data_IF_267506907717
#
_entry.id   IF_267506907717
#
_cell.length_a   1.000
_cell.length_b   1.000
_cell.length_c   1.000
_cell.angle_alpha   90.00
_cell.angle_beta   90.00
_cell.angle_gamma   90.00
#
_symmetry.space_group_name_H-M   'P 1'
#
loop_
_entity.id
_entity.type
_entity.pdbx_description
1 polymer ?
#
# COMPACT_ATOMS: atom_id res chain seq x y z
N UNK A 1 13.38 -14.87 -6.17
CA UNK A 1 12.60 -14.14 -6.99
C UNK A 1 13.24 -13.60 -8.15
N UNK A 2 12.74 -13.23 -9.29
CA UNK A 2 12.70 -12.66 -10.29
C UNK A 2 12.53 -10.81 -10.11
N UNK A 3 11.53 -10.78 -9.87
CA UNK A 3 10.49 -9.47 -9.68
C UNK A 3 9.68 -9.37 -8.09
N UNK A 4 11.26 -9.59 -7.45
CA UNK A 4 10.62 -9.05 -6.17
C UNK A 4 9.88 -7.62 -5.77
N UNK A 5 9.10 -8.09 -4.92
CA UNK A 5 8.31 -6.58 -4.28
C UNK A 5 9.29 -5.16 -3.99
N UNK A 6 8.88 -3.87 -4.03
CA UNK A 6 9.33 -2.89 -3.31
C UNK A 6 10.26 -3.05 -1.97
N UNK A 7 9.54 -3.75 -1.13
CA UNK A 7 10.30 -4.32 0.20
C UNK A 7 11.55 -4.94 0.45
N UNK A 8 10.71 -6.25 -0.05
CA UNK A 8 11.90 -7.21 -0.29
C UNK A 8 13.45 -6.73 -1.36
N UNK A 9 12.84 -5.94 -2.50
CA UNK A 9 13.90 -5.14 -3.12
C UNK A 9 15.03 -4.62 -2.67
N UNK A 10 14.83 -3.23 -1.43
CA UNK A 10 14.69 -2.16 -0.71
C UNK A 10 16.21 -3.52 0.26
N UNK A 11 15.50 -4.29 0.97
CA UNK A 11 16.44 -5.63 1.50
C UNK A 11 17.38 -6.13 0.73
N UNK A 12 17.39 -6.57 -0.12
CA UNK A 12 18.20 -7.04 -1.24
C UNK A 12 19.32 -5.96 -1.54
N UNK A 13 19.33 -4.91 -1.97
CA UNK A 13 20.01 -3.98 -1.89
C UNK A 13 20.67 -3.58 -1.05
N UNK A 14 20.40 -3.36 0.36
CA UNK A 14 20.77 -3.05 1.18
C UNK A 14 20.02 -3.25 2.65
N UNK A 15 20.32 -4.25 3.77
CA UNK A 15 19.76 -5.04 4.35
C UNK A 15 19.77 -4.52 5.91
N UNK A 16 20.32 -2.68 5.68
CA UNK A 16 20.33 -1.90 6.64
C UNK A 16 19.28 -0.95 6.90
N UNK A 17 18.41 -1.58 5.37
CA UNK A 17 16.84 -0.37 5.46
C UNK A 17 16.38 -1.27 6.80
N UNK A 18 15.07 -0.46 7.15
CA UNK A 18 14.27 -0.83 8.23
C UNK A 18 13.24 -0.66 7.67
N UNK A 19 12.51 -2.14 7.29
CA UNK A 19 11.14 -2.51 6.44
C UNK A 19 9.88 -2.68 6.98
N UNK A 20 8.78 -2.43 6.89
CA UNK A 20 7.39 -3.07 7.60
C UNK A 20 6.40 -3.19 6.73
N UNK A 21 5.84 -4.28 6.60
CA UNK A 21 4.48 -4.52 6.48
C UNK A 21 3.33 -5.32 7.14
N UNK A 22 2.31 -4.84 6.81
CA UNK A 22 1.03 -5.30 7.16
C UNK A 22 -0.14 -5.58 6.66
N UNK A 23 -0.20 -6.98 6.53
CA UNK A 23 -1.01 -7.50 5.41
C UNK A 23 -1.90 -8.09 5.83
N UNK A 24 -3.25 -8.14 5.80
CA UNK A 24 -4.75 -9.03 6.13
C UNK A 24 -5.13 -9.62 4.84
N UNK A 25 -4.78 -9.99 3.63
CA UNK A 25 -5.02 -10.88 2.85
C UNK A 25 -3.91 -12.12 3.07
N UNK A 26 -3.92 -13.45 3.24
CA UNK A 26 -3.12 -13.77 3.47
C UNK A 26 -2.36 -14.31 1.83
N UNK A 27 -2.51 -14.14 1.01
CA UNK A 27 -1.59 -14.23 -0.58
C UNK A 27 -0.24 -13.53 -0.23
N UNK A 28 -0.83 -12.39 0.31
CA UNK A 28 0.11 -10.98 0.32
C UNK A 28 1.69 -11.53 1.33
N UNK A 29 1.08 -12.20 2.57
CA UNK A 29 2.38 -12.96 3.03
C UNK A 29 2.57 -13.77 3.70
N UNK A 30 1.69 -14.79 3.06
CA UNK A 30 1.70 -16.59 3.36
C UNK A 30 2.17 -17.17 2.05
N UNK A 31 2.00 -18.35 2.45
CA UNK A 31 2.53 -19.33 0.62
C UNK A 31 0.92 -19.43 0.59
N UNK A 32 -0.17 -19.14 0.85
CA UNK A 32 -1.48 -19.27 0.80
C UNK A 32 -1.79 -18.71 -1.13
N UNK A 33 -1.86 -19.51 -2.12
CA UNK A 33 -2.88 -18.72 -3.37
C UNK A 33 -1.31 -18.58 -4.06
N UNK A 34 -0.19 -19.09 -4.30
CA UNK A 34 1.07 -18.64 -5.33
C UNK A 34 1.44 -17.37 -4.13
N UNK A 35 1.49 -17.26 -3.08
CA UNK A 35 2.26 -16.25 -2.21
C UNK A 35 3.45 -17.00 -1.72
N UNK A 36 4.07 -16.35 -0.95
CA UNK A 36 4.07 -14.94 0.00
C UNK A 36 4.44 -13.94 -1.42
N UNK A 37 3.53 -13.39 -1.84
CA UNK A 37 3.78 -11.61 -2.48
C UNK A 37 5.09 -10.83 -1.76
N UNK A 38 4.80 -10.48 -0.70
CA UNK A 38 6.19 -9.53 0.25
C UNK A 38 7.21 -10.58 1.17
N UNK A 39 8.27 -10.77 0.49
CA UNK A 39 9.31 -12.17 1.16
C UNK A 39 9.42 -12.19 2.56
N UNK A 40 10.06 -13.38 3.17
CA UNK A 40 10.48 -13.24 4.68
C UNK A 40 11.74 -12.56 4.77
N UNK A 41 12.19 -11.52 3.52
CA UNK A 41 13.25 -10.56 3.78
C UNK A 41 13.34 -9.19 4.68
N UNK A 42 11.62 -9.16 4.65
CA UNK A 42 11.36 -7.65 5.23
C UNK A 42 11.17 -8.21 6.83
N UNK A 43 11.77 -6.97 7.40
CA UNK A 43 11.83 -7.20 8.76
C UNK A 43 11.21 -7.22 9.08
N UNK A 44 10.18 -6.32 9.53
CA UNK A 44 8.79 -6.57 10.01
C UNK A 44 7.58 -6.93 9.33
N UNK A 45 7.12 -8.09 8.90
CA UNK A 45 5.70 -8.44 8.00
C UNK A 45 4.73 -8.77 9.50
N UNK A 46 3.50 -8.28 9.56
CA UNK A 46 2.59 -8.63 10.22
C UNK A 46 1.65 -9.24 9.67
N UNK A 47 1.31 -10.43 9.63
CA UNK A 47 0.00 -11.04 9.02
C UNK A 47 -1.00 -11.50 9.27
N UNK A 48 -1.92 -10.02 9.73
CA UNK A 48 -3.72 -10.59 9.94
C UNK A 48 -4.28 -11.63 9.03
N UNK A 49 -5.04 -12.41 9.40
CA UNK A 49 -6.22 -13.02 8.63
C UNK A 49 -7.24 -12.08 8.51
N UNK A 50 -7.59 -11.79 7.41
CA UNK A 50 -8.91 -11.32 6.97
C UNK A 50 -9.96 -12.51 6.79
N UNK A 51 -9.27 -13.75 6.27
CA UNK A 51 -10.54 -14.88 5.55
C UNK A 51 -10.57 -15.44 7.23
N UNK A 52 -9.89 -15.09 7.90
CA UNK A 52 -10.61 -16.07 9.59
C UNK A 52 -11.24 -14.82 10.27
N UNK A 53 -10.51 -13.61 10.49
CA UNK A 53 -11.16 -12.83 11.16
C UNK A 53 -12.30 -11.86 11.30
N UNK A 54 -12.65 -11.91 9.70
CA UNK A 54 -13.37 -11.07 8.77
C UNK A 54 -13.06 -9.56 8.46
N UNK A 55 -12.54 -9.36 7.17
CA UNK A 55 -11.90 -8.08 6.69
C UNK A 55 -12.40 -6.86 7.76
N UNK A 56 -13.51 -6.47 8.06
CA UNK A 56 -13.98 -5.41 9.07
C UNK A 56 -12.32 -5.51 10.37
N UNK A 57 -12.71 -6.60 10.80
CA UNK A 57 -12.35 -6.58 12.35
C UNK A 57 -10.37 -6.67 11.48
N UNK A 58 -10.08 -7.54 10.61
CA UNK A 58 -8.63 -7.61 9.90
C UNK A 58 -7.82 -6.28 9.96
N UNK A 59 -8.83 -5.02 8.95
CA UNK A 59 -8.48 -3.60 8.64
C UNK A 59 -8.39 -3.04 9.84
N UNK A 60 -8.86 -2.89 10.80
CA UNK A 60 -9.09 -2.25 11.95
C UNK A 60 -7.97 -2.98 13.09
N UNK A 61 -7.78 -4.18 13.07
CA UNK A 61 -6.41 -4.35 13.54
C UNK A 61 -4.99 -4.22 12.94
N UNK A 62 -4.88 -4.30 11.51
CA UNK A 62 -4.04 -3.63 10.17
C UNK A 62 -3.77 -2.66 10.98
N UNK A 63 -4.75 -1.63 10.77
CA UNK A 63 -4.82 -0.34 11.37
C UNK A 63 -4.20 0.38 12.27
N UNK A 64 -4.60 -0.51 13.72
CA UNK A 64 -3.95 0.06 14.66
C UNK A 64 -2.50 -0.59 15.00
N UNK A 65 -2.37 -1.55 14.73
CA UNK A 65 -0.47 -2.37 14.38
C UNK A 65 -0.06 -1.49 13.87
N UNK A 66 -0.11 -1.21 12.74
CA UNK A 66 0.47 -0.27 12.06
C UNK A 66 0.41 1.09 12.34
N UNK A 67 -0.38 1.85 12.84
CA UNK A 67 -0.47 3.50 13.89
C UNK A 67 0.46 3.10 14.85
N UNK A 68 0.56 1.95 15.45
CA UNK A 68 1.79 1.79 16.79
C UNK A 68 3.17 1.58 16.61
N UNK A 69 3.54 0.88 15.19
CA UNK A 69 4.78 0.66 14.75
C UNK A 69 5.34 2.14 14.17
N UNK A 70 4.78 2.17 13.08
CA UNK A 70 4.88 3.83 12.39
C UNK A 70 4.93 5.32 13.79
N UNK A 71 4.48 5.00 14.64
CA UNK A 71 4.67 5.94 15.78
C UNK A 71 5.90 5.98 16.31
N UNK A 72 6.60 4.89 16.76
CA UNK A 72 7.26 4.86 17.89
C UNK A 72 8.52 3.79 17.31
N UNK A 73 8.70 3.19 15.98
CA UNK A 73 10.07 2.27 15.65
C UNK A 73 10.89 2.74 14.42
N UNK A 74 12.21 2.79 14.67
CA UNK A 74 12.28 3.03 13.10
C UNK A 74 12.06 2.48 12.13
N UNK A 75 11.66 3.26 10.97
CA UNK A 75 10.86 2.49 9.95
C UNK A 75 11.45 3.52 8.33
N UNK A 76 12.07 2.83 7.67
CA UNK A 76 12.35 3.47 6.09
C UNK A 76 11.04 3.42 4.79
N UNK A 77 10.30 2.30 5.31
CA UNK A 77 9.45 1.48 4.04
C UNK A 77 8.54 0.93 4.81
N UNK A 78 7.28 1.83 4.50
CA UNK A 78 6.20 0.66 4.92
C UNK A 78 5.29 0.38 4.00
N UNK A 79 4.20 -1.05 4.10
CA UNK A 79 3.04 -1.61 3.43
C UNK A 79 2.17 -1.75 4.37
N UNK A 80 0.86 -1.05 3.90
CA UNK A 80 -0.44 -1.50 4.95
C UNK A 80 -1.10 -2.06 3.55
N UNK A 81 -1.62 -2.78 3.75
CA UNK A 81 -2.81 -3.54 2.97
C UNK A 81 -4.12 -3.36 3.71
N UNK A 82 -5.71 -3.31 3.11
CA UNK A 82 -6.48 -3.15 3.62
C UNK A 82 -7.61 -3.57 2.73
N UNK A 83 -8.33 -4.74 3.23
CA UNK A 83 -9.08 -5.92 2.30
C UNK A 83 -10.58 -5.54 2.47
N UNK A 84 -11.21 -4.71 3.53
CA UNK A 84 -12.30 -4.88 4.03
C UNK A 84 -13.11 -4.18 2.40
N UNK A 85 -12.90 -3.11 1.98
CA UNK A 85 -13.79 -2.64 0.62
C UNK A 85 -13.59 -3.46 -0.84
N UNK A 86 -13.11 -4.42 -0.66
CA UNK A 86 -13.10 -5.62 -1.37
C UNK A 86 -14.04 -6.22 -1.05
N UNK A 87 -14.13 -7.08 -0.27
CA UNK A 87 -15.10 -8.17 0.19
C UNK A 87 -16.69 -7.93 0.50
N UNK A 88 -16.19 -6.23 1.13
CA UNK A 88 -17.83 -5.53 1.36
C UNK A 88 -18.53 -5.46 -0.73
N UNK A 89 -17.46 -5.18 -1.15
CA UNK A 89 -18.36 -4.96 -2.86
C UNK A 89 -18.26 -6.41 -3.10
N UNK A 90 -18.01 -7.40 -3.13
CA UNK A 90 -18.31 -8.60 -3.50
C UNK A 90 -19.98 -9.27 -3.03
N UNK A 91 -19.97 -8.70 -1.31
CA UNK A 91 -20.80 -9.13 -0.89
C UNK A 91 -22.47 -8.15 -1.07
N UNK A 92 -22.04 -7.47 -1.43
CA UNK A 92 -23.06 -6.48 -2.11
C UNK A 92 -23.30 -5.48 -3.12
N UNK A 93 -22.25 -5.16 -3.63
CA UNK A 93 -22.38 -4.14 -5.05
C UNK A 93 -21.68 -3.13 -4.97
N UNK A 94 -21.34 -2.24 -6.05
CA UNK A 94 -20.35 -1.34 -5.64
C UNK A 94 -20.97 -0.13 -5.47
N UNK A 95 -22.35 0.15 -5.46
CA UNK A 95 -23.26 1.26 -5.35
C UNK A 95 -24.00 1.03 -3.85
N UNK A 96 -23.61 -0.14 -3.06
CA UNK A 96 -24.30 -0.33 -2.22
C UNK A 96 -23.72 0.30 -0.96
N UNK A 97 -24.48 0.11 0.27
CA UNK A 97 -24.53 1.30 1.58
C UNK A 97 -23.23 0.29 2.46
N UNK A 98 -22.98 -0.24 1.99
CA UNK A 98 -22.31 -1.49 2.97
C UNK A 98 -20.42 -1.55 2.50
N UNK A 99 -20.46 -1.03 1.24
CA UNK A 99 -19.53 -0.88 0.17
C UNK A 99 -18.83 0.79 0.24
N UNK A 100 -19.88 1.54 0.96
CA UNK A 100 -19.38 2.82 0.94
C UNK A 100 -19.12 3.52 2.70
N UNK A 101 -19.78 2.58 3.26
CA UNK A 101 -19.14 2.36 4.88
C UNK A 101 -17.72 1.51 4.58
N UNK A 102 -17.65 0.33 4.16
CA UNK A 102 -15.74 -0.11 4.39
C UNK A 102 -14.85 1.03 3.55
N UNK A 103 -15.24 1.78 2.31
CA UNK A 103 -14.16 2.85 2.34
C UNK A 103 -14.61 4.18 3.22
N UNK A 104 -15.53 4.50 3.64
CA UNK A 104 -15.48 5.35 5.23
C UNK A 104 -14.47 4.60 6.01
N UNK A 105 -14.66 3.79 6.15
CA UNK A 105 -13.54 3.10 7.28
C UNK A 105 -12.04 2.96 6.76
N UNK A 106 -11.61 2.30 5.81
CA UNK A 106 -10.72 2.66 5.09
C UNK A 106 -10.24 3.89 5.25
N UNK A 107 -10.84 5.28 4.53
CA UNK A 107 -10.25 6.82 5.25
C UNK A 107 -9.98 6.69 6.56
N UNK A 108 -10.89 6.18 7.61
CA UNK A 108 -10.64 7.11 8.86
C UNK A 108 -9.06 6.16 9.37
N UNK A 109 -8.97 4.85 8.51
CA UNK A 109 -7.62 4.14 8.89
C UNK A 109 -6.43 5.02 8.26
N UNK A 110 -6.73 5.42 7.06
CA UNK A 110 -5.62 6.48 6.72
C UNK A 110 -5.21 7.66 7.19
N UNK A 111 -6.68 8.26 7.94
CA UNK A 111 -6.41 9.29 8.85
C UNK A 111 -5.07 9.38 10.15
N UNK A 112 -5.77 7.81 10.67
CA UNK A 112 -4.94 7.26 11.82
C UNK A 112 -2.93 6.78 11.84
N UNK A 113 -3.18 6.57 10.63
CA UNK A 113 -1.79 5.84 9.71
C UNK A 113 -0.83 7.67 9.87
N UNK A 114 -1.53 8.25 8.98
CA UNK A 114 -1.07 10.24 9.03
C UNK A 114 -0.86 10.50 10.68
N UNK A 115 -1.98 10.44 11.57
CA UNK A 115 -2.05 11.24 12.53
C UNK A 115 -0.62 10.36 13.56
N UNK A 116 -0.23 8.97 13.30
CA UNK A 116 0.71 8.24 13.45
C UNK A 116 2.00 8.49 13.11
N UNK A 117 2.69 9.01 12.07
CA UNK A 117 3.32 9.36 11.56
C UNK A 117 3.78 11.10 12.01
N UNK A 118 2.57 11.88 11.99
CA UNK A 118 2.75 13.18 12.33
C UNK A 118 3.11 13.46 14.10
N UNK A 119 2.67 12.35 14.06
CA UNK A 119 3.33 12.31 16.24
C UNK A 119 4.35 11.49 16.26
N UNK A 120 5.62 11.44 15.52
CA UNK A 120 6.64 11.28 15.46
C UNK A 120 8.06 12.53 16.17
N UNK A 121 8.58 11.78 17.20
CA UNK A 121 9.62 13.02 17.90
C UNK A 121 10.26 13.47 16.85
N UNK A 122 10.80 13.17 15.67
CA UNK A 122 12.14 13.47 14.84
C UNK A 122 11.27 13.57 13.31
N UNK A 123 10.05 13.52 13.52
CA UNK A 123 9.08 14.20 12.19
C UNK A 123 9.30 15.52 11.40
N UNK A 124 10.07 16.49 11.84
CA UNK A 124 10.94 17.37 11.18
C UNK A 124 12.09 17.25 10.84
N UNK A 125 12.97 15.86 10.87
CA UNK A 125 14.07 15.69 10.05
C UNK A 125 13.90 14.30 9.38
N UNK A 126 12.74 14.17 9.10
CA UNK A 126 12.27 12.87 7.92
C UNK A 126 11.67 13.51 7.10
N UNK A 127 11.70 12.84 6.19
CA UNK A 127 10.97 12.88 4.68
C UNK A 127 10.43 11.61 4.18
N UNK A 128 8.74 12.05 4.56
CA UNK A 128 7.83 10.95 4.67
C UNK A 128 7.30 11.40 3.16
N UNK A 129 7.12 10.30 2.43
CA UNK A 129 5.72 10.04 1.09
C UNK A 129 5.22 9.18 1.53
N UNK A 130 3.82 9.61 1.56
CA UNK A 130 2.60 8.52 1.70
C UNK A 130 1.87 8.82 0.25
N UNK A 131 1.74 7.16 -0.44
CA UNK A 131 1.28 7.04 -1.66
C UNK A 131 0.36 5.90 -1.25
N UNK A 132 -0.88 6.06 -1.63
CA UNK A 132 -2.15 5.98 -1.40
C UNK A 132 -3.05 5.43 -2.70
N UNK A 133 -3.50 4.23 -2.83
CA UNK A 133 -3.86 3.50 -4.15
C UNK A 133 -4.80 2.69 -4.28
N UNK A 134 -5.85 2.14 -4.80
CA UNK A 134 -6.37 1.03 -5.10
C UNK A 134 -5.36 0.21 -6.08
N UNK A 135 -5.39 -1.14 -5.77
CA UNK A 135 -4.64 -2.42 -7.16
C UNK A 135 -5.61 -2.32 -8.08
N UNK A 136 -7.29 -2.27 -8.31
CA UNK A 136 -8.26 -1.95 -9.17
C UNK A 136 -9.48 -1.33 -8.65
N UNK A 137 -10.53 -1.10 -10.00
CA UNK A 137 -11.78 -0.79 -10.04
C UNK A 137 -12.30 -1.85 -9.60
N UNK A 138 -13.94 -1.61 -10.32
CA UNK A 138 -14.83 -2.65 -9.93
C UNK A 138 -16.16 -2.40 -10.80
N UNK A 139 -16.88 -3.50 -11.23
CA UNK A 139 -17.70 -3.52 -12.31
C UNK A 139 -19.16 -2.74 -11.56
N UNK A 140 -20.40 -3.23 -11.70
CA UNK A 140 -21.62 -2.50 -11.49
C UNK A 140 -22.20 -3.66 -10.22
N UNK A 141 -21.38 -4.65 -10.59
CA UNK A 141 -22.42 -5.63 -9.84
C UNK A 141 -21.00 -6.39 -8.34
N UNK A 142 -20.17 -5.50 -8.18
CA UNK A 142 -18.98 -5.60 -7.39
C UNK A 142 -17.91 -6.56 -7.41
N UNK A 143 -17.94 -7.13 -8.74
CA UNK A 143 -16.67 -8.01 -8.89
C UNK A 143 -15.63 -6.91 -9.72
N UNK A 144 -14.63 -7.33 -9.73
CA UNK A 144 -13.52 -7.19 -10.67
C UNK A 144 -12.90 -8.81 -11.43
N UNK A 145 -11.39 -8.32 -12.61
CA UNK A 145 -11.18 -8.97 -13.07
C UNK A 145 -11.24 -9.28 -14.99
N UNK A 146 -11.84 -7.95 -15.06
CA UNK A 146 -12.33 -7.51 -16.65
C UNK A 146 -11.11 -6.57 -16.88
N UNK A 147 -11.55 -5.73 -18.24
CA UNK A 147 -10.41 -4.90 -19.09
C UNK A 147 -11.31 -3.90 -19.12
N UNK A 148 -12.64 -3.35 -18.50
CA UNK A 148 -13.30 -2.64 -18.11
C UNK A 148 -12.45 -1.61 -18.10
N UNK A 149 -13.51 -0.03 -18.80
CA UNK A 149 -12.58 1.12 -17.87
C UNK A 149 -13.33 1.26 -16.28
N UNK A 150 -13.90 0.94 -15.64
CA UNK A 150 -14.53 0.91 -14.53
C UNK A 150 -13.50 0.23 -13.58
N UNK A 151 -13.25 -1.03 -13.59
CA UNK A 151 -12.24 -1.56 -13.51
C UNK A 151 -10.49 -1.65 -13.38
N UNK A 152 -10.47 -0.97 -14.34
CA UNK A 152 -8.85 -0.16 -14.51
C UNK A 152 -8.57 0.66 -14.19
N UNK A 153 -9.66 1.97 -13.69
CA UNK A 153 -9.32 2.83 -13.01
C UNK A 153 -9.34 3.05 -11.93
N UNK A 154 -8.25 3.62 -10.92
CA UNK A 154 -8.00 3.75 -9.82
C UNK A 154 -7.66 4.79 -9.17
N UNK A 155 -7.72 4.97 -8.19
CA UNK A 155 -6.92 6.61 -7.58
C UNK A 155 -5.89 6.29 -7.28
N UNK A 156 -4.80 7.19 -7.34
CA UNK A 156 -3.30 7.57 -7.08
C UNK A 156 -3.28 8.34 -6.00
N UNK A 157 -2.98 8.62 -4.81
CA UNK A 157 -3.02 9.59 -4.20
C UNK A 157 -1.15 9.92 -3.66
N UNK A 158 -0.98 11.20 -3.53
CA UNK A 158 0.60 11.29 -3.10
C UNK A 158 0.49 12.11 -2.21
N UNK A 159 0.94 12.32 -1.12
CA UNK A 159 1.45 13.46 0.27
C UNK A 159 2.89 13.58 0.34
N UNK A 160 3.61 14.30 0.76
CA UNK A 160 4.87 14.94 1.12
C UNK A 160 5.22 15.87 1.12
N UNK A 161 6.52 16.17 1.56
CA UNK A 161 7.28 17.62 1.21
C UNK A 161 8.10 17.30 -0.11
N UNK A 162 8.34 16.08 -0.50
CA UNK A 162 8.99 15.85 -1.87
C UNK A 162 7.95 15.66 -3.06
N UNK A 163 6.19 15.81 -2.86
CA UNK A 163 5.66 16.09 -3.76
C UNK A 163 5.35 17.27 -4.45
N UNK A 164 5.57 17.32 -5.89
CA UNK A 164 5.11 18.43 -6.91
C UNK A 164 3.50 18.24 -7.24
N UNK A 165 2.82 19.27 -6.48
CA UNK A 165 1.71 19.87 -6.36
C UNK A 165 0.79 20.15 -7.75
N UNK A 166 1.57 20.50 -8.97
CA UNK A 166 1.85 20.67 -9.85
C UNK A 166 1.91 19.75 -11.20
N UNK A 167 2.43 18.44 -10.77
CA UNK A 167 2.56 17.47 -11.48
C UNK A 167 1.49 17.24 -12.61
N UNK A 168 1.83 16.58 -13.46
CA UNK A 168 0.95 16.23 -14.57
C UNK A 168 1.21 14.98 -15.20
N UNK A 169 -0.40 14.21 -15.41
CA UNK A 169 -0.08 13.11 -15.92
C UNK A 169 -0.89 12.14 -15.57
N UNK A 170 -1.49 10.75 -15.94
CA UNK A 170 -2.27 9.48 -15.71
C UNK A 170 -1.50 8.48 -14.96
N UNK A 171 -1.23 8.69 -13.39
CA UNK A 171 -0.66 7.38 -13.27
C UNK A 171 -1.41 5.95 -12.98
N UNK A 172 -0.59 5.20 -13.43
CA UNK A 172 -0.68 3.67 -13.39
C UNK A 172 -0.78 3.06 -12.15
N UNK A 173 -1.24 1.87 -11.68
CA UNK A 173 -1.16 1.10 -10.40
C UNK A 173 0.75 0.53 -10.42
N UNK A 174 1.55 1.05 -11.54
CA UNK A 174 2.74 -0.02 -11.70
C UNK A 174 3.60 1.55 -11.63
N UNK A 175 3.50 2.81 -11.29
CA UNK A 175 3.96 3.73 -11.06
C UNK A 175 4.50 3.72 -9.31
N UNK A 176 3.10 2.99 -8.69
CA UNK A 176 3.36 3.55 -6.82
C UNK A 176 4.58 2.27 -6.58
N UNK A 177 5.03 1.42 -7.25
CA UNK A 177 6.49 1.12 -6.21
C UNK A 177 7.56 1.92 -7.03
N UNK A 178 8.03 2.18 -8.24
CA UNK A 178 8.78 3.00 -8.93
C UNK A 178 9.08 4.26 -8.36
N UNK A 179 8.10 5.07 -8.01
CA UNK A 179 7.90 6.44 -7.31
C UNK A 179 7.61 5.86 -5.74
N UNK A 180 8.12 5.17 -4.87
CA UNK A 180 8.50 5.21 -4.03
C UNK A 180 10.33 4.68 -3.85
N UNK A 181 10.41 3.76 -4.86
CA UNK A 181 12.08 3.60 -4.48
C UNK A 181 12.93 4.80 -5.08
N UNK A 182 12.13 5.53 -6.24
CA UNK A 182 12.63 7.10 -6.24
C UNK A 182 12.94 7.98 -4.98
N UNK A 183 11.49 8.08 -4.54
CA UNK A 183 12.02 8.62 -2.82
C UNK A 183 12.99 7.99 -2.46
N UNK A 184 13.29 7.08 -1.73
CA UNK A 184 14.36 6.26 -1.21
C UNK A 184 15.77 6.38 -2.09
N UNK A 185 15.39 7.50 -2.85
CA UNK A 185 16.95 7.78 -3.48
C UNK A 185 17.81 6.15 -4.32
N UNK A 186 16.40 5.28 -4.37
CA UNK A 186 17.16 3.73 -5.15
C UNK A 186 16.96 4.10 -7.02
N UNK A 187 18.20 4.08 -7.33
CA UNK A 187 18.26 3.90 -8.58
C UNK A 187 17.44 2.93 -9.36
N UNK A 188 16.74 3.28 -10.26
CA UNK A 188 15.85 2.03 -10.84
C UNK A 188 16.88 1.86 -11.90
N UNK A 189 17.29 0.03 -11.64
CA UNK A 189 18.33 -0.61 -12.26
C UNK A 189 17.13 -0.80 -14.15
N UNK A 190 18.10 -1.03 -15.14
CA UNK A 190 17.34 -1.39 -16.62
C UNK A 190 16.74 -2.84 -16.61
N UNK A 191 17.30 -3.72 -15.97
CA UNK A 191 17.36 -5.08 -15.91
C UNK A 191 16.41 -5.86 -15.11
N UNK A 192 16.06 -4.60 -14.07
CA UNK A 192 15.04 -4.83 -13.12
C UNK A 192 13.27 -5.11 -14.11
N UNK A 193 13.17 -4.50 -15.53
CA UNK A 193 12.36 -4.24 -16.42
C UNK A 193 11.52 -3.80 -15.70
N UNK A 194 11.17 -3.21 -14.80
CA UNK A 194 10.01 -2.21 -14.44
C UNK A 194 9.01 -1.47 -15.52
N UNK A 195 7.48 -1.02 -15.22
CA UNK A 195 7.21 -0.59 -16.04
C UNK A 195 6.64 1.02 -15.90
N UNK A 196 6.25 0.98 -14.66
CA UNK A 196 5.88 2.07 -13.81
C UNK A 196 6.90 3.10 -13.98
N UNK A 197 6.58 4.27 -14.20
CA UNK A 197 7.61 5.56 -13.90
C UNK A 197 7.12 6.63 -12.80
N UNK A 198 8.35 7.25 -12.71
CA UNK A 198 8.45 7.89 -11.03
C UNK A 198 7.26 9.10 -11.42
N UNK A 199 6.23 9.26 -10.76
CA UNK A 199 5.09 10.44 -10.22
C UNK A 199 4.94 11.13 -9.27
N UNK A 200 4.71 12.46 -9.45
CA UNK A 200 4.09 13.18 -8.73
C UNK A 200 5.47 13.83 -7.83
N UNK A 201 6.70 13.17 -8.10
CA UNK A 201 7.69 14.19 -6.99
C UNK A 201 8.55 15.73 -7.80
N UNK A 202 8.90 16.08 -6.85
CA UNK A 202 9.79 17.07 -7.28
C UNK A 202 10.96 16.60 -8.09
N UNK A 203 11.54 17.27 -9.07
CA UNK A 203 12.89 17.12 -10.35
C UNK A 203 13.68 17.71 -9.24
#
# INVERSE_FOLDING_TARGET
>A
DLYPDFLTRLEQIDPAWNTFAVLDWPPLGTTNANGPLFSDLIDVKVNVNGDTMGYPAGDALSCRVAAQYLSSEPVDAAFVYLGNPDVASHDHGTYAEPYREAIEEADRCVGLLVDALESRPDIGEEDWLILSSTDHGRNEDGGHGGDSEEELTIYYLASGASVDNQATGVPEIVDVAVTALAHLGVAIAPDWKLDGKVMGLKR
#
